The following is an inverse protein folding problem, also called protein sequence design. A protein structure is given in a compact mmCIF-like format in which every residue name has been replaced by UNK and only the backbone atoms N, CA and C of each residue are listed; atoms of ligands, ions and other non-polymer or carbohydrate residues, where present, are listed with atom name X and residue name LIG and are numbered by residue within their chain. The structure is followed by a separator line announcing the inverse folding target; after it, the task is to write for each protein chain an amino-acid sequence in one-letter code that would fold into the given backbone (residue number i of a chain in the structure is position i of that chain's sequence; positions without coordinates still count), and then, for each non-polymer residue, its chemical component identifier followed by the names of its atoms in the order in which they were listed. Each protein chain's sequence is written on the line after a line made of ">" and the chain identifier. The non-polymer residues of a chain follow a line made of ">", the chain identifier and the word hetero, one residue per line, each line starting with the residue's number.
data_IF_488503534558
#
_entry.id   IF_488503534558
#
_cell.length_a   1.000
_cell.length_b   1.000
_cell.length_c   1.000
_cell.angle_alpha   90.00
_cell.angle_beta   90.00
_cell.angle_gamma   90.00
#
_symmetry.space_group_name_H-M   'P 1'
#
loop_
_entity.id
_entity.type
_entity.pdbx_description
1 polymer ?
#
# COMPACT_ATOMS: atom_id res chain seq x y z
N UNK A 1 -9.92 8.07 -16.39
CA UNK A 1 -8.59 8.52 -15.45
C UNK A 1 -7.54 8.05 -16.45
N UNK A 2 -6.97 8.79 -16.93
CA UNK A 2 -5.81 8.36 -17.75
C UNK A 2 -4.59 8.09 -16.99
N UNK A 3 -4.02 7.47 -16.54
CA UNK A 3 -2.96 6.94 -15.26
C UNK A 3 -1.77 7.26 -16.31
N UNK A 4 -1.07 8.50 -16.63
CA UNK A 4 -0.23 8.73 -16.81
C UNK A 4 1.29 7.91 -16.21
N UNK A 5 1.45 6.67 -17.48
CA UNK A 5 2.46 5.68 -16.81
C UNK A 5 3.80 6.47 -16.98
N UNK A 6 4.21 6.00 -15.01
CA UNK A 6 5.09 6.61 -14.61
C UNK A 6 6.53 5.80 -15.27
N UNK A 7 6.88 6.32 -16.10
CA UNK A 7 8.03 5.51 -17.38
C UNK A 7 9.18 5.51 -15.95
N UNK A 8 9.41 4.86 -15.23
CA UNK A 8 10.34 4.64 -14.90
C UNK A 8 11.27 4.26 -13.00
N UNK A 9 9.49 3.71 -12.38
CA UNK A 9 9.64 3.08 -11.21
C UNK A 9 10.20 1.76 -11.63
N UNK A 10 11.59 1.48 -11.56
CA UNK A 10 12.32 -0.05 -12.07
C UNK A 10 12.24 -0.40 -10.48
N UNK A 11 12.29 -1.38 -9.97
CA UNK A 11 12.43 -2.40 -8.85
C UNK A 11 14.29 -2.39 -8.97
N UNK A 12 15.11 -2.54 -7.79
CA UNK A 12 16.51 -3.02 -7.56
C UNK A 12 16.70 -4.18 -7.86
N UNK A 13 18.02 -4.61 -8.05
CA UNK A 13 18.01 -6.33 -8.19
C UNK A 13 17.73 -6.34 -6.94
N UNK A 14 18.04 -7.85 -6.63
CA UNK A 14 17.94 -8.19 -5.08
C UNK A 14 19.27 -8.38 -4.61
N UNK A 15 19.39 -7.83 -3.49
CA UNK A 15 20.30 -7.93 -2.18
C UNK A 15 20.30 -8.60 -1.05
N UNK A 16 21.53 -9.44 -1.19
CA UNK A 16 21.53 -10.20 0.54
C UNK A 16 21.21 -8.86 1.80
N UNK A 17 20.55 -9.56 2.57
CA UNK A 17 20.74 -8.20 3.69
C UNK A 17 21.28 -8.47 4.43
N UNK A 18 22.87 -8.71 4.17
CA UNK A 18 24.04 -8.55 4.62
C UNK A 18 24.68 -7.61 3.89
N UNK A 19 24.37 -6.98 2.86
CA UNK A 19 25.85 -6.76 1.75
C UNK A 19 25.09 -5.44 2.14
N UNK A 20 26.52 -4.70 2.50
CA UNK A 20 26.94 -3.54 3.37
C UNK A 20 27.08 -2.30 2.41
N UNK A 21 27.32 -3.07 0.71
CA UNK A 21 27.55 -1.98 -0.41
C UNK A 21 26.08 -1.29 -0.58
N UNK A 22 24.91 -2.34 -0.82
CA UNK A 22 23.67 -2.12 -1.24
C UNK A 22 22.79 -1.61 -0.13
N UNK A 23 23.40 -1.23 0.98
CA UNK A 23 22.96 -0.86 2.32
C UNK A 23 23.27 0.47 2.38
N UNK A 24 24.60 0.79 1.98
CA UNK A 24 24.70 1.87 2.55
C UNK A 24 24.66 3.20 1.02
N UNK A 25 24.18 2.48 -0.18
CA UNK A 25 23.39 3.06 -1.50
C UNK A 25 22.16 3.42 -1.45
N UNK A 26 21.69 2.38 -0.57
CA UNK A 26 19.76 2.87 -0.14
C UNK A 26 19.81 4.77 -0.19
N UNK A 27 18.53 4.60 -0.94
CA UNK A 27 17.82 6.30 -0.89
C UNK A 27 17.20 6.43 -0.03
N UNK A 28 17.60 7.82 0.33
CA UNK A 28 17.43 9.11 1.56
C UNK A 28 15.74 9.06 0.46
N UNK A 29 14.57 8.53 -0.10
CA UNK A 29 13.59 8.91 -0.17
C UNK A 29 12.54 7.91 0.46
N UNK A 30 11.46 8.08 0.25
CA UNK A 30 10.67 6.84 0.43
C UNK A 30 10.52 5.81 -0.44
N UNK A 31 10.06 4.94 -0.14
CA UNK A 31 9.49 3.74 -1.30
C UNK A 31 8.74 2.24 -0.69
N UNK A 32 8.73 1.34 -1.41
CA UNK A 32 8.13 0.08 -0.96
C UNK A 32 9.35 -1.03 -1.56
N UNK A 33 9.45 -1.98 -0.53
CA UNK A 33 10.42 -3.04 -0.55
C UNK A 33 9.69 -4.67 -0.51
N UNK A 34 10.56 -5.36 -0.98
CA UNK A 34 10.06 -7.13 -0.86
C UNK A 34 11.04 -7.51 -0.23
N UNK A 35 10.80 -8.69 0.93
CA UNK A 35 12.16 -9.61 1.45
C UNK A 35 12.09 -11.23 0.70
N UNK A 36 12.74 -12.04 0.31
CA UNK A 36 12.63 -12.96 0.13
C UNK A 36 13.91 -14.38 0.53
N UNK A 37 13.48 -15.12 0.64
CA UNK A 37 14.02 -16.28 1.12
C UNK A 37 15.16 -17.24 -0.54
N UNK A 38 15.96 -17.63 0.25
CA UNK A 38 17.09 -18.85 -0.76
C UNK A 38 15.90 -19.75 -1.35
N UNK A 39 14.38 -20.35 -0.66
CA UNK A 39 14.45 -21.38 -0.91
C UNK A 39 12.20 -20.82 -1.56
N UNK A 40 11.81 -21.72 -2.43
CA UNK A 40 10.68 -21.68 -2.26
C UNK A 40 9.59 -22.12 -0.81
N UNK A 41 8.68 -21.09 -0.56
CA UNK A 41 7.73 -21.91 0.30
C UNK A 41 6.55 -21.70 -0.24
N UNK A 42 6.03 -23.15 0.28
CA UNK A 42 4.73 -23.55 -0.15
C UNK A 42 3.35 -22.76 0.22
N UNK A 43 2.49 -22.45 -0.51
CA UNK A 43 1.45 -21.50 -0.13
C UNK A 43 0.15 -22.03 -0.56
N UNK A 44 -1.26 -21.56 -0.43
CA UNK A 44 -2.32 -22.13 -0.69
C UNK A 44 -2.63 -21.99 -2.09
N UNK A 45 -1.80 -21.11 -2.97
CA UNK A 45 -1.89 -21.50 -4.38
C UNK A 45 -0.47 -20.88 -4.70
N UNK A 46 -0.25 -22.43 -5.42
CA UNK A 46 1.59 -22.55 -6.03
C UNK A 46 3.07 -22.10 -4.34
N UNK A 47 3.46 -21.40 -5.28
CA UNK A 47 4.74 -21.35 -3.85
C UNK A 47 5.45 -19.58 -4.26
N UNK A 48 5.84 -19.22 -3.40
CA UNK A 48 6.48 -17.81 -3.32
C UNK A 48 8.03 -18.14 -2.43
N UNK A 49 9.09 -17.63 -2.80
CA UNK A 49 10.29 -17.03 -1.88
C UNK A 49 9.84 -15.69 -1.25
N UNK A 50 8.55 -14.81 -1.62
CA UNK A 50 8.55 -13.82 -0.48
C UNK A 50 8.32 -13.95 0.69
N UNK A 51 8.69 -13.61 1.73
CA UNK A 51 8.34 -13.78 2.88
C UNK A 51 7.95 -12.11 3.39
N UNK A 52 8.59 -11.16 3.09
CA UNK A 52 7.49 -10.13 3.38
C UNK A 52 7.26 -9.19 2.21
N UNK A 53 6.33 -7.94 2.54
CA UNK A 53 6.51 -6.67 1.38
C UNK A 53 6.04 -5.46 2.22
N UNK A 54 7.10 -4.50 2.66
CA UNK A 54 6.50 -3.14 3.16
C UNK A 54 7.23 -2.02 2.47
N UNK A 55 6.50 -1.01 3.29
CA UNK A 55 6.82 0.29 2.79
C UNK A 55 7.98 0.85 3.64
N UNK A 56 8.91 1.82 3.42
CA UNK A 56 9.44 2.56 4.10
C UNK A 56 9.15 4.21 4.29
N UNK A 57 8.49 4.85 5.26
CA UNK A 57 8.83 6.50 5.26
C UNK A 57 9.52 6.64 7.02
N UNK A 58 10.59 7.07 7.21
CA UNK A 58 10.38 8.90 5.90
C UNK A 58 11.28 8.44 4.72
N UNK A 59 12.36 7.70 5.03
CA UNK A 59 13.24 6.44 3.63
C UNK A 59 13.44 5.24 3.90
N UNK A 60 13.83 4.99 2.64
CA UNK A 60 14.29 3.70 2.54
C UNK A 60 15.80 3.47 3.43
N UNK A 61 16.28 4.12 3.20
CA UNK A 61 18.09 3.81 3.92
C UNK A 61 17.32 3.94 5.57
N UNK A 62 16.80 4.70 6.09
CA UNK A 62 16.33 4.42 7.68
C UNK A 62 15.49 3.31 8.11
N UNK A 63 14.36 2.45 7.28
CA UNK A 63 14.23 1.60 7.10
C UNK A 63 14.64 0.61 7.03
N UNK A 64 15.55 -0.11 6.31
CA UNK A 64 15.97 -1.01 5.46
C UNK A 64 17.60 -1.11 6.21
N UNK A 65 18.62 -0.32 6.58
CA UNK A 65 19.74 0.10 6.80
C UNK A 65 19.75 -0.12 8.23
N UNK A 66 18.80 1.17 9.31
CA UNK A 66 18.77 1.56 10.24
C UNK A 66 18.07 0.84 11.27
N UNK A 67 17.20 0.29 11.07
CA UNK A 67 15.67 -0.15 11.59
C UNK A 67 15.84 -1.91 11.18
N UNK A 68 15.42 -2.59 9.91
CA UNK A 68 15.31 -3.86 9.84
C UNK A 68 16.46 -4.18 9.65
N UNK A 69 18.00 -4.34 9.11
CA UNK A 69 19.08 -5.28 8.62
C UNK A 69 20.25 -4.62 9.44
N UNK A 70 20.00 -4.09 10.35
CA UNK A 70 20.90 -3.57 11.27
C UNK A 70 21.23 -5.06 12.41
N UNK A 71 22.41 -4.95 12.27
CA UNK A 71 22.43 -5.89 13.15
C UNK A 71 22.17 -6.13 14.96
N UNK A 72 22.53 -5.17 15.03
CA UNK A 72 21.90 -4.63 16.69
C UNK A 72 20.42 -4.42 16.74
N UNK A 73 19.61 -4.08 15.50
CA UNK A 73 18.28 -3.57 15.60
C UNK A 73 17.18 -4.98 14.82
N UNK A 74 17.88 -5.81 14.03
CA UNK A 74 17.26 -6.80 13.47
C UNK A 74 16.11 -7.84 14.26
N UNK A 75 17.10 -7.88 15.40
CA UNK A 75 16.01 -8.90 16.10
C UNK A 75 14.60 -7.77 16.78
N UNK A 76 14.38 -6.92 16.84
CA UNK A 76 13.76 -5.74 17.13
C UNK A 76 12.38 -5.77 15.84
N UNK A 77 12.47 -5.55 14.73
CA UNK A 77 12.45 -5.34 13.83
C UNK A 77 11.56 -6.11 12.67
N UNK A 78 12.47 -7.61 12.27
CA UNK A 78 12.02 -8.23 11.90
C UNK A 78 10.77 -8.86 12.00
N UNK A 79 10.12 -9.38 11.18
CA UNK A 79 8.71 -10.56 11.45
C UNK A 79 9.39 -11.19 12.05
N UNK A 80 8.01 -12.73 12.67
CA UNK A 80 8.33 -13.61 13.13
C UNK A 80 9.13 -14.85 12.02
N UNK A 81 8.75 -14.45 10.41
CA UNK A 81 8.82 -15.54 9.99
C UNK A 81 10.26 -15.22 9.03
N UNK A 82 10.91 -13.92 9.54
CA UNK A 82 11.98 -13.56 8.95
C UNK A 82 13.05 -14.18 10.21
N UNK A 83 12.76 -13.72 11.14
CA UNK A 83 13.37 -14.18 12.28
C UNK A 83 13.68 -16.16 12.33
N UNK A 84 12.42 -16.52 11.84
CA UNK A 84 12.38 -18.02 12.58
C UNK A 84 13.48 -18.39 10.99
N UNK A 85 13.52 -18.11 10.01
CA UNK A 85 14.31 -18.16 8.62
C UNK A 85 15.77 -18.10 8.74
N UNK A 86 16.07 -17.02 9.42
CA UNK A 86 17.26 -16.77 9.99
C UNK A 86 17.98 -17.90 11.14
N UNK A 87 16.82 -17.99 12.03
CA UNK A 87 17.34 -19.23 13.11
C UNK A 87 17.46 -20.66 12.65
N UNK A 88 16.98 -20.97 11.32
CA UNK A 88 17.01 -21.93 10.21
C UNK A 88 18.41 -22.12 9.31
N UNK A 89 18.90 -20.97 9.44
CA UNK A 89 20.69 -20.76 8.71
C UNK A 89 20.15 -20.25 6.92
N UNK A 90 18.81 -20.20 6.85
CA UNK A 90 18.12 -19.51 5.55
C UNK A 90 18.54 -18.22 5.01
N UNK A 91 19.19 -18.06 3.63
CA UNK A 91 19.48 -16.67 3.80
C UNK A 91 18.14 -15.49 3.38
N UNK A 92 18.22 -14.41 3.78
CA UNK A 92 17.25 -13.41 3.25
C UNK A 92 17.77 -12.60 2.10
N UNK A 93 17.51 -11.96 0.86
CA UNK A 93 17.55 -10.84 -0.13
C UNK A 93 16.22 -9.91 -0.13
N UNK A 94 16.55 -8.90 -0.33
CA UNK A 94 15.35 -7.41 -0.32
C UNK A 94 16.18 -6.29 -1.89
N UNK A 95 15.05 -6.56 -2.43
CA UNK A 95 14.93 -5.03 -2.99
C UNK A 95 13.78 -4.22 -3.00
N UNK A 96 13.91 -3.23 -3.22
CA UNK A 96 13.40 -1.58 -2.95
C UNK A 96 12.80 -0.97 -4.64
N UNK A 97 11.58 -0.37 -4.35
CA UNK A 97 11.26 0.42 -5.45
C UNK A 97 11.07 2.37 -4.81
N UNK A 98 11.47 2.99 -5.00
CA UNK A 98 11.58 4.66 -4.52
C UNK A 98 10.13 5.22 -4.75
N UNK A 99 9.48 5.91 -4.34
CA UNK A 99 8.47 6.91 -4.47
C UNK A 99 8.52 8.14 -4.20
N UNK A 100 7.59 8.90 -4.58
CA UNK A 100 7.92 10.63 -4.42
C UNK A 100 7.39 11.02 -3.19
N UNK A 101 6.49 10.30 -2.31
CA UNK A 101 6.53 10.30 -1.16
C UNK A 101 5.89 9.13 -0.26
N UNK A 102 5.45 9.55 0.92
CA UNK A 102 5.16 8.12 1.90
C UNK A 102 3.77 7.70 1.55
N UNK A 103 2.89 8.90 0.57
CA UNK A 103 1.66 8.03 0.46
C UNK A 103 1.76 7.06 -0.68
N UNK A 104 2.02 7.46 -1.99
CA UNK A 104 2.59 6.43 -2.77
C UNK A 104 3.43 5.46 -1.85
N UNK A 105 4.16 5.42 -1.65
CA UNK A 105 5.08 4.20 -0.86
C UNK A 105 3.83 3.20 -0.11
N UNK A 106 2.72 3.99 0.61
CA UNK A 106 1.84 2.91 1.40
C UNK A 106 0.80 2.26 0.08
N UNK A 107 1.00 3.30 -1.01
CA UNK A 107 -0.42 2.64 -1.70
C UNK A 107 0.37 1.10 -2.36
N UNK A 108 1.30 2.02 -3.13
CA UNK A 108 2.14 0.96 -3.85
C UNK A 108 2.14 -0.55 -2.82
N UNK A 109 2.57 -0.43 -1.21
CA UNK A 109 2.84 -1.83 -0.23
C UNK A 109 1.23 -2.18 -0.90
N UNK A 110 0.11 -1.25 -0.16
CA UNK A 110 -0.98 -1.87 -0.47
C UNK A 110 -1.48 -3.01 -1.78
N UNK A 111 -0.93 -2.60 -3.02
CA UNK A 111 -1.15 -2.81 -4.25
C UNK A 111 -0.81 -4.20 -4.57
N UNK A 112 1.20 -4.26 -4.00
CA UNK A 112 1.66 -5.48 -3.99
C UNK A 112 1.15 -6.27 -3.26
N UNK A 113 0.67 -6.49 -1.60
CA UNK A 113 0.05 -6.85 -1.11
C UNK A 113 -1.01 -7.54 -1.79
N UNK A 114 -1.90 -7.02 -2.12
CA UNK A 114 -3.37 -7.51 -3.32
C UNK A 114 -2.76 -8.50 -4.05
N UNK A 115 -2.20 -7.90 -4.95
CA UNK A 115 -1.60 -8.48 -6.00
C UNK A 115 -0.93 -9.98 -5.78
N UNK A 116 -0.10 -10.10 -4.42
CA UNK A 116 0.16 -11.20 -4.08
C UNK A 116 -1.00 -12.46 -3.47
N UNK A 117 -2.24 -11.60 -2.73
CA UNK A 117 -3.09 -12.32 -2.27
C UNK A 117 -4.25 -12.89 -3.42
N UNK A 118 -4.11 -12.50 -4.15
CA UNK A 118 -4.94 -12.80 -5.56
C UNK A 118 -4.13 -14.04 -6.15
N UNK A 119 -2.28 -14.05 -6.18
CA UNK A 119 -2.16 -14.84 -6.73
C UNK A 119 -1.88 -16.34 -5.96
N UNK A 120 -1.63 -15.94 -4.91
CA UNK A 120 -1.31 -17.44 -3.86
C UNK A 120 -2.46 -17.55 -2.29
N UNK A 121 -3.63 -16.54 -2.69
CA UNK A 121 -4.73 -16.77 -1.95
C UNK A 121 -4.60 -16.10 -0.27
N UNK A 122 -3.08 -15.93 0.31
CA UNK A 122 -3.22 -15.70 1.14
C UNK A 122 -1.64 -14.34 1.33
N UNK A 123 -1.18 -13.88 2.47
CA UNK A 123 -0.66 -12.74 2.41
C UNK A 123 1.10 -13.59 2.20
N UNK A 124 1.93 -12.43 2.44
CA UNK A 124 3.30 -13.04 2.60
C UNK A 124 3.51 -13.56 4.05
N UNK A 125 4.10 -14.24 4.60
CA UNK A 125 4.03 -14.61 6.08
C UNK A 125 4.73 -14.05 7.10
N UNK A 126 5.31 -12.43 6.36
CA UNK A 126 5.74 -11.97 7.63
C UNK A 126 5.08 -10.78 7.34
N UNK A 127 3.68 -10.97 6.95
CA UNK A 127 2.84 -9.70 6.56
C UNK A 127 1.31 -10.06 7.49
N UNK A 128 0.64 -9.51 8.28
CA UNK A 128 -0.14 -10.06 9.37
C UNK A 128 -1.65 -9.08 9.11
N UNK A 129 -1.42 -8.55 8.08
CA UNK A 129 -2.72 -7.20 7.70
C UNK A 129 -3.16 -7.35 6.19
N UNK A 130 -3.89 -7.90 5.67
CA UNK A 130 -4.31 -7.88 4.14
C UNK A 130 -4.95 -6.16 4.23
N UNK A 131 -4.43 -5.58 2.70
CA UNK A 131 -4.88 -4.39 2.43
C UNK A 131 -6.77 -4.76 1.86
N UNK A 132 -7.27 -5.82 2.09
CA UNK A 132 -8.47 -5.70 1.36
C UNK A 132 -9.43 -4.97 2.23
N UNK A 133 -9.71 -4.94 3.57
CA UNK A 133 -10.97 -4.45 4.18
C UNK A 133 -10.29 -2.88 4.21
N UNK A 134 -9.33 -2.38 3.53
CA UNK A 134 -9.11 -1.32 3.69
C UNK A 134 -9.57 -0.28 2.20
N UNK A 135 -9.50 -1.09 1.23
CA UNK A 135 -9.73 -0.76 -0.48
C UNK A 135 -10.93 -1.13 -0.14
N UNK A 136 -11.59 -1.83 0.31
CA UNK A 136 -12.98 -2.21 0.45
C UNK A 136 -13.97 -1.34 1.23
N UNK A 137 -13.35 -0.58 2.19
CA UNK A 137 -13.91 0.91 2.91
C UNK A 137 -14.13 1.81 1.93
N UNK A 138 -12.87 1.85 1.16
CA UNK A 138 -12.32 3.46 0.14
C UNK A 138 -13.72 2.90 -0.63
N UNK A 139 -13.54 1.77 -1.04
CA UNK A 139 -14.17 1.86 -2.64
C UNK A 139 -16.04 2.31 -1.99
N UNK A 140 -16.66 1.35 -0.96
CA UNK A 140 -17.89 1.80 -0.26
C UNK A 140 -17.89 2.78 -0.24
N UNK A 141 -17.19 3.67 0.26
CA UNK A 141 -16.80 5.31 0.24
C UNK A 141 -17.28 6.09 -0.95
N UNK A 142 -16.56 5.82 -1.90
CA UNK A 142 -16.57 6.19 -3.07
C UNK A 142 -17.83 5.87 -3.80
N UNK A 143 -18.29 4.57 -3.87
CA UNK A 143 -19.81 4.13 -4.12
C UNK A 143 -21.10 4.86 -3.61
N UNK A 144 -20.80 5.20 -2.23
CA UNK A 144 -22.01 6.17 -1.34
C UNK A 144 -21.71 7.58 -2.04
N UNK A 145 -20.20 8.03 -1.77
CA UNK A 145 -20.37 9.40 -2.43
C UNK A 145 -21.54 9.32 -3.76
N UNK A 146 -20.78 8.72 -4.99
CA UNK A 146 -21.32 8.97 -6.27
C UNK A 146 -22.80 8.43 -6.36
N UNK A 147 -23.60 7.57 -5.27
CA UNK A 147 -24.60 7.57 -4.97
C UNK A 147 -25.56 8.87 -4.28
N UNK A 148 -24.99 9.47 -3.67
CA UNK A 148 -25.06 10.62 -3.03
C UNK A 148 -24.96 11.29 -4.14
N UNK A 149 -24.12 11.81 -5.06
CA UNK A 149 -24.11 12.96 -5.74
C UNK A 149 -25.30 12.94 -7.22
N UNK A 150 -25.44 11.50 -7.10
CA UNK A 150 -26.67 11.68 -8.31
C UNK A 150 -28.34 11.66 -7.83
N UNK A 151 -28.41 11.15 -6.01
CA UNK A 151 -28.91 12.11 -5.59
C UNK A 151 -29.50 12.75 -5.27
N UNK A 152 -28.73 13.75 -4.66
CA UNK A 152 -28.72 15.14 -4.75
C UNK A 152 -29.14 15.79 -6.28
N UNK A 153 -28.15 15.50 -6.87
CA UNK A 153 -28.56 16.18 -8.58
C UNK A 153 -30.26 15.51 -9.24
N UNK A 154 -30.84 14.84 -8.96
CA UNK A 154 -32.46 14.45 -8.87
C UNK A 154 -33.29 15.36 -8.42
N UNK A 155 -32.37 15.66 -6.81
CA UNK A 155 -33.44 16.72 -6.31
C UNK A 155 -33.68 18.13 -6.27
N UNK A 156 -31.91 18.22 -7.32
CA UNK A 156 -31.96 19.45 -7.83
C UNK A 156 -32.51 20.16 -9.01
N UNK A 157 -32.80 19.01 -9.57
CA UNK A 157 -33.61 19.09 -11.17
C UNK A 157 -35.03 18.66 -10.90
N UNK A 158 -35.47 18.50 -9.79
CA UNK A 158 -36.89 18.45 -9.16
C UNK A 158 -37.60 20.12 -8.53
N UNK A 159 -36.24 20.88 -8.57
CA UNK A 159 -36.01 22.45 -8.03
C UNK A 159 -36.58 22.16 -6.21
N UNK A 160 -35.36 21.08 -5.70
CA UNK A 160 -35.63 21.36 -4.26
C UNK A 160 -34.31 22.50 -4.20
N UNK A 161 -34.64 23.48 -3.33
CA UNK A 161 -33.49 24.17 -2.82
C UNK A 161 -32.35 23.09 -1.79
N UNK A 162 -30.99 23.72 -2.33
CA UNK A 162 -29.91 23.53 -1.46
C UNK A 162 -30.16 23.38 -0.13
N UNK A 163 -30.79 24.11 0.62
CA UNK A 163 -31.16 23.83 2.27
C UNK A 163 -32.31 22.77 2.57
N UNK A 164 -33.14 22.64 1.85
CA UNK A 164 -34.20 21.73 1.96
C UNK A 164 -33.24 20.09 1.49
N UNK A 165 -32.93 20.59 0.47
CA UNK A 165 -31.11 18.84 0.15
C UNK A 165 -30.64 18.88 1.75
N UNK A 166 -30.09 19.92 1.98
CA UNK A 166 -29.53 19.54 3.26
C UNK A 166 -29.94 19.32 5.23
N UNK A 167 -31.22 19.57 5.35
CA UNK A 167 -31.95 19.07 5.63
C UNK A 167 -32.62 17.73 5.64
N UNK A 168 -32.79 17.31 4.41
CA UNK A 168 -33.26 15.93 4.50
C UNK A 168 -32.74 15.09 4.60
N UNK A 169 -31.00 15.47 4.10
CA UNK A 169 -29.56 14.58 4.02
C UNK A 169 -28.70 14.46 6.02
N UNK A 170 -29.58 15.44 6.24
CA UNK A 170 -28.83 15.98 7.51
C UNK A 170 -27.65 16.48 7.46
N UNK A 171 -27.09 16.80 6.89
CA UNK A 171 -25.82 17.55 6.20
C UNK A 171 -25.44 19.14 5.93
N UNK A 172 -24.25 19.41 6.19
CA UNK A 172 -24.32 20.93 6.19
C UNK A 172 -24.75 21.47 4.94
N UNK A 173 -25.57 22.56 4.60
CA UNK A 173 -25.58 22.95 3.02
C UNK A 173 -24.40 23.22 2.04
N UNK A 174 -23.14 23.86 2.60
CA UNK A 174 -22.01 23.54 2.14
C UNK A 174 -21.43 22.45 1.67
N UNK A 175 -22.05 21.31 1.69
CA UNK A 175 -22.53 20.08 0.92
C UNK A 175 -22.75 19.79 0.18
N UNK A 176 -23.75 20.20 -0.37
CA UNK A 176 -24.37 20.38 -1.34
C UNK A 176 -23.73 20.94 -2.47
N UNK A 177 -23.33 20.75 -3.58
CA UNK A 177 -22.87 20.97 -5.01
C UNK A 177 -23.68 22.46 -5.29
N UNK A 178 -23.97 23.29 -5.75
CA UNK A 178 -24.63 24.61 -6.39
C UNK A 178 -24.98 24.16 -7.76
N UNK A 179 -26.04 24.42 -8.23
CA UNK A 179 -26.39 24.28 -9.87
C UNK A 179 -25.68 24.35 -10.90
N UNK A 180 -24.97 25.84 -10.98
CA UNK A 180 -23.87 26.21 -11.68
C UNK A 180 -22.40 25.02 -11.72
N UNK A 181 -22.23 24.27 -10.52
CA UNK A 181 -21.55 22.91 -10.54
C UNK A 181 -21.73 21.84 -11.59
N UNK A 182 -22.85 21.69 -11.32
CA UNK A 182 -23.15 20.36 -12.21
C UNK A 182 -24.03 20.44 -13.38
N UNK A 183 -23.51 21.48 -14.84
CA UNK A 183 -23.88 21.69 -15.56
C UNK A 183 -25.23 21.90 -15.77
N UNK A 184 -26.11 21.89 -14.95
CA UNK A 184 -27.99 21.95 -14.86
C UNK A 184 -28.31 23.46 -15.05
#
# INVERSE_FOLDING_TARGET
>A
MTTAVKENCSWSPWYEIDNQEAKDALPMTPGVYQVRTDFEIGRLKGSSRIVSIGSAAPSLRQRLREQRFHKAARWKYLDRAEKWLLHGGHTLEFRYLTTDDEKEARFLEDEYLLEYECEHWELPPGNERSPLPKIRKELEQERVGKLAEGFIRDLLEQNWSPDEIARLLGTAKENIPDQSSLGI
#
